data_IF_267453487530
#
_entry.id   IF_267453487530
#
_cell.length_a   1.000
_cell.length_b   1.000
_cell.length_c   1.000
_cell.angle_alpha   90.00
_cell.angle_beta   90.00
_cell.angle_gamma   90.00
#
_symmetry.space_group_name_H-M   'P 1'
#
loop_
_entity.id
_entity.type
_entity.pdbx_description
1 polymer ?
#
# COMPACT_ATOMS: atom_id res chain seq x y z
N UNK A 1 -23.58 -60.74 9.22
CA UNK A 1 -22.72 -60.27 9.55
C UNK A 1 -22.59 -57.85 9.23
N UNK A 2 -22.14 -57.53 10.24
CA UNK A 2 -22.28 -56.30 10.11
C UNK A 2 -21.34 -55.42 9.17
N UNK A 3 -21.99 -54.70 8.73
CA UNK A 3 -21.18 -53.70 7.45
C UNK A 3 -20.40 -52.32 8.34
N UNK A 4 -19.24 -52.07 9.15
CA UNK A 4 -18.92 -50.83 9.39
C UNK A 4 -19.66 -49.56 8.45
N UNK A 5 -20.01 -48.86 8.50
CA UNK A 5 -20.47 -47.44 8.14
C UNK A 5 -19.64 -46.22 8.50
N UNK A 6 -18.29 -45.65 7.32
CA UNK A 6 -17.24 -45.13 7.67
C UNK A 6 -17.69 -43.83 8.14
N UNK A 7 -17.51 -43.67 8.95
CA UNK A 7 -16.98 -41.56 9.22
C UNK A 7 -16.88 -41.13 7.84
N UNK A 8 -17.84 -40.51 8.32
CA UNK A 8 -17.43 -39.26 7.31
C UNK A 8 -16.54 -37.91 7.83
N UNK A 9 -15.27 -38.33 7.72
CA UNK A 9 -14.24 -37.05 7.60
C UNK A 9 -15.28 -35.70 7.32
N UNK A 10 -15.95 -34.87 8.04
CA UNK A 10 -16.26 -33.81 7.75
C UNK A 10 -15.09 -32.89 8.24
N UNK A 11 -14.19 -32.54 6.54
CA UNK A 11 -13.20 -31.41 6.74
C UNK A 11 -14.14 -30.31 6.51
N UNK A 12 -13.94 -29.28 7.59
CA UNK A 12 -13.95 -28.08 7.28
C UNK A 12 -13.46 -27.05 7.01
N UNK A 13 -13.28 -26.86 5.58
CA UNK A 13 -13.09 -26.00 4.65
C UNK A 13 -13.28 -24.60 5.23
N UNK A 14 -12.24 -24.51 6.06
CA UNK A 14 -12.32 -23.05 7.28
C UNK A 14 -11.68 -21.83 5.80
N UNK A 15 -13.04 -21.52 5.35
CA UNK A 15 -12.47 -20.24 4.52
C UNK A 15 -11.48 -19.11 5.44
N UNK A 16 -10.14 -18.82 4.46
CA UNK A 16 -9.72 -18.09 5.11
C UNK A 16 -10.22 -16.60 4.83
N UNK A 17 -10.38 -16.02 6.15
CA UNK A 17 -10.60 -14.55 5.77
C UNK A 17 -9.60 -13.70 5.50
N UNK A 18 -10.36 -12.71 4.57
CA UNK A 18 -9.15 -11.23 3.53
C UNK A 18 -9.41 -10.22 4.33
N UNK A 19 -8.25 -9.60 3.84
CA UNK A 19 -8.53 -8.29 4.57
C UNK A 19 -8.06 -7.28 3.48
N UNK A 20 -7.99 -6.02 3.58
CA UNK A 20 -7.43 -4.80 2.81
C UNK A 20 -6.34 -4.68 2.75
N UNK A 21 -4.84 -4.98 2.73
CA UNK A 21 -3.79 -4.37 3.07
C UNK A 21 -3.25 -3.46 2.15
N UNK A 22 -2.12 -2.59 2.60
CA UNK A 22 -1.38 -1.95 1.71
C UNK A 22 0.14 -1.92 1.91
N UNK A 23 0.92 -1.58 0.94
CA UNK A 23 2.35 -1.58 1.35
C UNK A 23 2.81 -0.09 1.33
N UNK A 24 3.76 0.26 2.49
CA UNK A 24 4.42 1.37 2.47
C UNK A 24 6.01 1.55 2.78
N UNK A 25 6.43 2.57 2.14
CA UNK A 25 7.90 2.55 2.90
C UNK A 25 7.85 3.75 3.10
N UNK A 26 8.39 3.71 4.57
CA UNK A 26 8.37 4.30 5.87
C UNK A 26 9.85 5.51 5.63
N UNK A 27 9.52 6.56 5.89
CA UNK A 27 10.86 7.58 6.16
C UNK A 27 11.91 7.22 7.11
N UNK A 28 13.14 7.26 7.07
CA UNK A 28 14.12 6.96 8.35
C UNK A 28 13.56 8.01 9.12
N UNK A 29 13.54 7.64 10.94
CA UNK A 29 13.53 8.35 11.83
C UNK A 29 13.80 10.17 11.86
N UNK A 30 14.42 10.16 11.25
CA UNK A 30 14.73 11.80 11.53
C UNK A 30 13.72 12.41 10.68
N UNK A 31 13.49 12.01 9.43
CA UNK A 31 12.45 13.02 8.57
C UNK A 31 11.26 11.91 8.62
N UNK A 32 11.16 11.10 9.48
CA UNK A 32 9.67 10.81 10.14
C UNK A 32 9.22 11.66 10.83
N UNK A 33 10.27 11.79 12.02
CA UNK A 33 10.01 13.12 13.16
C UNK A 33 9.45 14.16 12.86
N UNK A 34 10.39 14.96 11.32
CA UNK A 34 9.95 16.09 11.31
C UNK A 34 8.84 16.15 9.97
N UNK A 35 8.23 15.33 9.49
CA UNK A 35 7.24 15.34 8.61
C UNK A 35 5.40 14.62 9.48
N UNK A 36 5.87 14.22 11.16
CA UNK A 36 4.82 14.16 12.12
C UNK A 36 4.41 15.64 12.89
N UNK A 37 5.47 15.98 13.16
CA UNK A 37 5.03 17.34 13.64
C UNK A 37 4.74 18.62 12.34
N UNK A 38 4.88 18.40 11.41
CA UNK A 38 4.67 19.02 10.39
C UNK A 38 2.95 18.50 10.08
N UNK A 39 2.90 17.62 10.23
CA UNK A 39 1.06 16.89 9.83
C UNK A 39 0.51 16.98 11.43
N UNK A 40 1.19 16.93 12.64
CA UNK A 40 0.36 17.32 13.79
C UNK A 40 0.04 19.01 13.82
N UNK A 41 0.96 19.64 13.41
CA UNK A 41 0.51 21.43 12.92
C UNK A 41 -0.34 21.84 12.07
N UNK A 42 -0.55 21.04 10.89
CA UNK A 42 -1.34 20.58 10.00
C UNK A 42 -2.64 20.59 10.45
N UNK A 43 -2.69 19.72 11.20
CA UNK A 43 -3.89 18.69 11.94
C UNK A 43 -4.44 19.65 12.82
N UNK A 44 -3.60 20.34 13.57
CA UNK A 44 -3.97 21.30 14.93
C UNK A 44 -5.18 22.14 14.37
N UNK A 45 -5.19 22.99 12.97
CA UNK A 45 -5.41 24.46 12.79
C UNK A 45 -6.55 24.08 11.56
N UNK A 46 -6.04 22.46 10.61
CA UNK A 46 -7.06 22.30 9.55
C UNK A 46 -8.42 21.13 10.13
N UNK A 47 -7.70 20.41 10.77
CA UNK A 47 -8.67 19.20 11.64
C UNK A 47 -7.84 17.47 10.86
N UNK A 48 -8.65 16.33 10.64
CA UNK A 48 -8.21 15.38 10.03
C UNK A 48 -7.53 14.27 11.18
N UNK A 49 -7.39 13.08 10.52
CA UNK A 49 -7.47 11.55 11.33
C UNK A 49 -5.49 12.07 11.70
N UNK A 50 -4.98 10.88 12.44
CA UNK A 50 -3.79 11.10 12.47
C UNK A 50 -3.44 9.83 12.06
N UNK A 51 -2.58 10.25 11.22
CA UNK A 51 -1.57 8.82 10.78
C UNK A 51 -0.07 8.94 10.41
N UNK A 52 0.51 7.94 10.52
CA UNK A 52 2.04 7.65 10.36
C UNK A 52 2.67 8.27 8.55
N UNK A 53 3.82 9.08 8.75
CA UNK A 53 3.72 9.58 7.75
C UNK A 53 4.93 8.28 6.21
N UNK A 54 3.92 8.42 5.29
CA UNK A 54 4.45 6.90 4.33
C UNK A 54 4.28 7.72 3.03
N UNK A 55 5.20 6.70 2.20
CA UNK A 55 4.80 6.64 0.58
C UNK A 55 4.56 5.03 0.31
N UNK A 56 3.11 4.96 -0.23
CA UNK A 56 2.02 4.20 -0.74
C UNK A 56 2.75 3.71 -1.89
N UNK A 57 3.62 2.48 -1.91
CA UNK A 57 3.98 1.78 -3.14
C UNK A 57 2.94 0.60 -3.66
N UNK A 58 2.17 -0.27 -2.60
CA UNK A 58 1.03 -0.66 -3.36
C UNK A 58 -0.30 -0.44 -2.53
N UNK A 59 -1.43 0.02 -2.84
CA UNK A 59 -2.65 0.04 -2.60
C UNK A 59 -3.19 -0.73 -2.23
N UNK A 60 -4.70 -0.71 -1.27
CA UNK A 60 -5.49 -1.62 -0.77
C UNK A 60 -5.33 -2.83 -1.38
N UNK A 61 -4.90 -4.11 -1.10
CA UNK A 61 -5.86 -5.12 -2.34
C UNK A 61 -5.79 -6.00 -0.69
N UNK A 62 -7.10 -7.19 -1.24
CA UNK A 62 -7.30 -7.85 -0.50
C UNK A 62 -7.29 -9.22 -0.74
N UNK A 63 -6.22 -9.80 0.56
CA UNK A 63 -5.67 -10.69 0.86
C UNK A 63 -5.44 -11.52 1.69
N UNK A 64 -5.55 -13.06 2.03
CA UNK A 64 -5.50 -13.81 3.38
C UNK A 64 -4.37 -13.10 3.99
N UNK A 65 -4.04 -13.49 5.19
CA UNK A 65 -3.14 -12.79 6.30
C UNK A 65 -1.69 -13.61 6.08
N UNK A 66 -1.69 -15.01 5.22
CA UNK A 66 -1.14 -15.89 5.04
C UNK A 66 -0.25 -15.43 3.41
N UNK A 67 -1.34 -15.26 2.71
CA UNK A 67 -0.37 -14.70 1.56
C UNK A 67 -0.15 -12.92 1.28
N UNK A 68 -0.76 -12.23 2.32
CA UNK A 68 0.05 -10.88 2.65
C UNK A 68 1.33 -11.52 3.59
N UNK A 69 1.51 -11.98 3.95
CA UNK A 69 2.77 -12.24 5.18
C UNK A 69 3.75 -12.78 3.89
N UNK A 70 3.58 -13.86 3.07
CA UNK A 70 4.36 -14.40 2.13
C UNK A 70 4.72 -13.02 1.02
N UNK A 71 3.75 -12.65 0.38
CA UNK A 71 3.92 -12.14 -0.97
C UNK A 71 4.78 -10.13 -0.04
N UNK A 72 4.69 -9.86 1.04
CA UNK A 72 5.57 -8.97 1.68
C UNK A 72 6.93 -9.53 1.97
N UNK A 73 7.59 -10.53 2.63
CA UNK A 73 8.56 -11.51 2.65
C UNK A 73 9.23 -11.35 0.96
N UNK A 74 8.82 -11.81 0.33
CA UNK A 74 9.19 -11.89 -0.80
C UNK A 74 9.38 -10.68 -1.87
N UNK A 75 8.87 -9.52 -1.46
CA UNK A 75 9.35 -8.41 -1.82
C UNK A 75 10.21 -7.33 -1.32
N UNK A 76 10.23 -8.01 -0.07
CA UNK A 76 11.53 -7.29 0.68
C UNK A 76 12.85 -8.03 0.63
N UNK A 77 12.59 -9.16 -0.29
CA UNK A 77 13.50 -9.97 -0.45
C UNK A 77 15.05 -9.37 -1.62
N UNK A 78 15.83 -8.99 -1.35
CA UNK A 78 16.78 -8.49 -2.33
C UNK A 78 16.52 -6.42 -2.37
N UNK A 79 15.21 -6.55 -1.88
CA UNK A 79 14.81 -4.80 -2.12
C UNK A 79 15.70 -3.67 -0.75
N UNK A 80 16.05 -2.72 -1.65
CA UNK A 80 17.34 -2.26 -0.95
C UNK A 80 16.66 -0.98 -0.71
N UNK A 81 16.92 0.14 0.24
CA UNK A 81 16.56 1.43 0.82
C UNK A 81 16.89 2.36 -0.94
N UNK A 82 15.78 3.33 -0.85
CA UNK A 82 15.96 3.90 -1.66
C UNK A 82 15.86 5.48 -1.28
N UNK A 83 16.15 6.46 -2.01
CA UNK A 83 15.44 7.69 -1.83
C UNK A 83 14.72 8.33 -2.94
N UNK A 84 13.72 9.17 -2.38
CA UNK A 84 12.33 9.72 -2.68
C UNK A 84 12.81 11.49 -2.74
N UNK A 85 12.44 11.96 -3.95
CA UNK A 85 12.84 13.43 -3.86
C UNK A 85 11.48 13.81 -3.77
N UNK A 86 10.96 14.90 -2.78
CA UNK A 86 9.83 15.95 -2.84
C UNK A 86 9.82 16.52 -4.31
N UNK A 87 9.32 16.47 -4.86
CA UNK A 87 8.81 17.51 -6.08
C UNK A 87 8.06 19.25 -5.75
N UNK A 88 6.74 19.10 -5.10
CA UNK A 88 6.22 20.18 -5.05
C UNK A 88 5.16 19.44 -3.60
N UNK A 89 4.47 20.54 -3.24
CA UNK A 89 3.36 20.32 -2.27
C UNK A 89 1.92 20.36 -3.35
N UNK A 90 1.23 19.70 -2.98
CA UNK A 90 0.00 19.27 -3.64
C UNK A 90 -1.33 19.05 -3.12
N UNK A 91 -2.73 19.32 -3.73
CA UNK A 91 -4.09 19.56 -3.00
C UNK A 91 -4.56 18.52 -3.99
N UNK A 92 -5.84 17.66 -3.28
CA UNK A 92 -6.45 17.13 -4.45
C UNK A 92 -8.03 17.01 -3.75
N UNK A 93 -9.18 16.10 -4.19
CA UNK A 93 -10.28 16.63 -4.38
C UNK A 93 -11.00 15.72 -3.64
N UNK A 94 -10.22 14.59 -2.68
CA UNK A 94 -10.41 13.13 -2.24
C UNK A 94 -9.66 13.73 -0.63
N UNK A 95 -10.38 12.85 -0.16
CA UNK A 95 -10.39 13.01 1.77
C UNK A 95 -8.67 12.47 2.02
N UNK A 96 -8.46 11.30 1.57
CA UNK A 96 -6.96 11.00 1.33
C UNK A 96 -6.30 11.33 0.37
N UNK A 97 -6.48 12.62 -0.33
CA UNK A 97 -5.42 13.16 -1.37
C UNK A 97 -5.78 14.78 -0.71
N UNK A 98 -6.23 15.24 0.28
CA UNK A 98 -6.58 16.76 0.67
C UNK A 98 -5.24 17.53 0.76
N UNK A 99 -4.24 16.72 1.19
CA UNK A 99 -3.54 17.73 1.28
C UNK A 99 -1.63 16.91 0.55
N UNK A 100 -1.06 16.57 0.16
CA UNK A 100 0.18 15.38 -0.02
C UNK A 100 1.37 16.43 -0.72
N UNK A 101 2.69 15.46 -0.42
CA UNK A 101 3.92 15.88 -1.28
C UNK A 101 3.92 14.87 -2.30
N UNK A 102 4.23 15.30 -3.62
CA UNK A 102 4.99 14.92 -4.75
C UNK A 102 5.98 14.08 -4.58
N UNK A 103 5.86 12.82 -5.03
CA UNK A 103 7.38 12.76 -5.04
C UNK A 103 7.55 12.41 -6.74
N UNK A 104 8.93 12.90 -6.91
CA UNK A 104 9.86 12.87 -7.88
C UNK A 104 10.00 11.41 -8.53
N UNK A 105 9.63 11.10 -9.83
CA UNK A 105 9.41 9.75 -10.02
C UNK A 105 10.72 9.18 -10.80
N UNK A 106 11.95 9.72 -9.38
CA UNK A 106 13.08 8.40 -10.55
C UNK A 106 13.00 7.26 -10.50
N UNK A 107 14.17 6.38 -10.97
CA UNK A 107 14.16 5.59 -11.48
C UNK A 107 13.75 4.39 -10.10
N UNK A 108 14.37 4.66 -9.34
CA UNK A 108 13.96 3.95 -8.20
C UNK A 108 13.12 3.66 -7.19
N UNK A 109 11.96 5.07 -7.26
CA UNK A 109 10.66 4.87 -6.81
C UNK A 109 9.72 4.46 -7.69
N UNK A 110 9.82 4.43 -9.37
CA UNK A 110 8.83 3.75 -10.69
C UNK A 110 9.44 2.08 -10.05
N UNK A 111 10.84 2.09 -10.13
CA UNK A 111 11.07 0.29 -10.05
C UNK A 111 10.97 -0.37 -8.52
N UNK A 112 10.77 0.36 -7.74
CA UNK A 112 10.41 -0.46 -6.52
C UNK A 112 8.89 -0.57 -6.02
N UNK A 113 8.04 0.51 -6.74
CA UNK A 113 6.76 0.48 -6.99
C UNK A 113 6.16 -0.80 -7.79
N UNK A 114 7.04 -1.19 -9.52
CA UNK A 114 6.77 -1.65 -9.77
C UNK A 114 7.26 -3.26 -9.64
N UNK A 115 8.10 -3.64 -8.59
CA UNK A 115 8.39 -4.74 -8.16
C UNK A 115 7.32 -5.24 -7.39
N UNK A 116 7.32 -4.26 -6.18
CA UNK A 116 6.50 -4.80 -5.33
C UNK A 116 4.78 -5.23 -5.93
N UNK A 117 4.50 -4.17 -6.75
CA UNK A 117 3.05 -4.49 -7.58
C UNK A 117 2.94 -5.61 -8.05
N UNK A 118 4.61 -6.36 -8.53
CA UNK A 118 4.52 -7.40 -8.86
C UNK A 118 4.11 -8.72 -7.83
N UNK A 119 5.32 -8.68 -6.84
CA UNK A 119 4.70 -9.68 -5.59
C UNK A 119 3.30 -9.63 -5.70
N UNK A 120 3.22 -8.50 -4.96
CA UNK A 120 1.61 -8.68 -4.74
C UNK A 120 0.13 -9.08 -5.65
N UNK A 121 0.73 -8.85 -7.53
CA UNK A 121 -0.47 -8.82 -8.47
C UNK A 121 -1.52 -7.76 -8.35
N UNK A 122 -0.39 -6.64 -8.11
CA UNK A 122 -1.34 -5.10 -8.07
C UNK A 122 -1.03 -4.60 -8.97
N UNK A 123 -2.40 -4.26 -9.72
CA UNK A 123 -2.40 -3.74 -11.03
C UNK A 123 -2.18 -2.21 -10.59
N UNK A 124 -1.15 -0.93 -10.85
CA UNK A 124 -1.18 0.17 -10.94
C UNK A 124 -2.17 0.68 -12.35
N UNK A 125 -2.48 1.79 -11.76
CA UNK A 125 -3.10 1.79 -13.06
C UNK A 125 -2.07 2.84 -13.94
N UNK A 126 -1.12 2.84 -13.88
CA UNK A 126 0.23 3.53 -14.39
C UNK A 126 1.02 3.37 -15.94
N UNK A 127 0.00 2.08 -16.54
CA UNK A 127 1.23 1.48 -17.25
C UNK A 127 1.24 2.02 -18.64
N UNK A 128 0.83 2.99 -19.07
CA UNK A 128 0.62 3.90 -19.63
C UNK A 128 1.25 5.12 -19.84
N UNK A 129 2.24 5.54 -20.36
CA UNK A 129 2.93 6.44 -21.18
C UNK A 129 1.72 7.97 -21.52
N UNK A 130 0.43 8.34 -20.29
CA UNK A 130 -0.50 9.26 -20.58
C UNK A 130 -0.53 10.02 -19.18
N UNK A 131 -0.01 11.28 -18.54
CA UNK A 131 -1.09 11.32 -17.78
C UNK A 131 -2.66 11.08 -17.08
N UNK A 132 -2.21 11.08 -15.51
CA UNK A 132 -3.26 10.29 -15.58
C UNK A 132 -4.82 11.11 -15.83
N UNK A 133 -5.74 10.49 -16.10
CA UNK A 133 -7.16 11.13 -16.52
C UNK A 133 -7.97 10.21 -15.23
N UNK A 134 -7.87 11.07 -14.12
CA UNK A 134 -8.84 11.39 -13.27
C UNK A 134 -9.12 12.97 -13.88
N UNK A 135 -10.61 13.01 -15.48
CA UNK A 135 -10.89 13.45 -15.39
C UNK A 135 -11.80 12.96 -16.44
N UNK A 136 -12.51 11.85 -16.56
CA UNK A 136 -13.69 11.30 -16.93
C UNK A 136 -15.21 10.83 -16.15
N UNK A 137 -16.14 12.18 -16.75
CA UNK A 137 -17.24 12.31 -16.40
C UNK A 137 -17.72 11.01 -15.85
N UNK A 138 -18.29 11.04 -14.58
CA UNK A 138 -19.82 11.10 -13.99
C UNK A 138 -19.97 11.19 -12.48
#
# INVERSE_FOLDING_TARGET
MAIPESAMDTQTHQVEEKHDYSVWAVPPDDVAARLKKLMEDLRSEFGGPQFEPHITVVGAISLTAGDALSRFRSACDGLKAYTATVDRVATGTFSSQCLYVLIHPTTQVVETSAHCSGHFGYKSLHATSEPPLWGSDR
#
